data_IF_641263707913
#
_entry.id   IF_641263707913
#
_cell.length_a   1.000
_cell.length_b   1.000
_cell.length_c   1.000
_cell.angle_alpha   90.00
_cell.angle_beta   90.00
_cell.angle_gamma   90.00
#
_symmetry.space_group_name_H-M   'P 1'
#
loop_
_entity.id
_entity.type
_entity.pdbx_description
1 polymer ?
#
# COMPACT_ATOMS: atom_id res chain seq x y z
N UNK A 1 24.91 -14.07 -10.99
CA UNK A 1 24.54 -13.96 -9.56
C UNK A 1 23.81 -13.07 -9.43
N UNK A 2 22.23 -13.46 -9.63
CA UNK A 2 20.96 -12.08 -9.23
C UNK A 2 21.47 -11.63 -7.87
N UNK A 3 22.24 -10.31 -7.56
CA UNK A 3 21.99 -9.61 -6.69
C UNK A 3 20.71 -8.70 -6.71
N UNK A 4 20.61 -7.94 -5.60
CA UNK A 4 19.24 -7.17 -5.68
C UNK A 4 18.91 -5.91 -6.72
N UNK A 5 20.44 -5.34 -6.95
CA UNK A 5 20.61 -4.07 -7.79
C UNK A 5 20.45 -4.30 -9.55
N UNK A 6 20.68 -5.61 -9.70
CA UNK A 6 21.07 -6.26 -11.10
C UNK A 6 19.28 -6.41 -11.45
N UNK A 7 18.34 -6.71 -10.52
CA UNK A 7 17.40 -7.31 -10.26
C UNK A 7 16.00 -6.32 -10.51
N UNK A 8 16.15 -5.02 -9.83
CA UNK A 8 15.68 -3.94 -9.46
C UNK A 8 15.77 -3.14 -11.22
N UNK A 9 16.76 -2.91 -11.74
CA UNK A 9 17.61 -2.59 -13.46
C UNK A 9 16.18 -3.08 -14.12
N UNK A 10 16.41 -4.78 -13.98
CA UNK A 10 15.80 -5.60 -15.10
C UNK A 10 14.16 -5.21 -14.82
N UNK A 11 13.53 -5.19 -13.88
CA UNK A 11 12.41 -4.91 -13.49
C UNK A 11 11.83 -3.74 -13.56
N UNK A 12 12.39 -2.38 -13.09
CA UNK A 12 11.90 -1.15 -13.65
C UNK A 12 12.41 -0.75 -15.71
N UNK A 13 13.20 -1.62 -16.01
CA UNK A 13 13.22 -1.33 -17.49
C UNK A 13 12.25 -2.43 -18.26
N UNK A 14 11.28 -3.67 -17.83
CA UNK A 14 10.38 -4.23 -17.92
C UNK A 14 8.56 -3.27 -17.71
N UNK A 15 8.75 -2.74 -16.16
CA UNK A 15 7.49 -1.78 -16.32
C UNK A 15 7.30 -0.58 -16.81
N UNK A 16 8.68 -0.04 -17.31
CA UNK A 16 8.84 1.41 -18.09
C UNK A 16 8.01 0.65 -19.70
N UNK A 17 9.02 -0.15 -20.15
CA UNK A 17 8.49 -1.34 -21.41
C UNK A 17 6.84 -1.30 -21.47
N UNK A 18 6.34 -1.39 -20.25
CA UNK A 18 4.87 -1.86 -19.91
C UNK A 18 4.20 -1.14 -20.06
N UNK A 19 4.68 0.61 -19.98
CA UNK A 19 4.17 1.99 -19.70
C UNK A 19 3.72 1.84 -18.37
N UNK A 20 3.86 1.49 -17.20
CA UNK A 20 4.19 1.95 -15.92
C UNK A 20 5.02 3.58 -15.68
N UNK A 21 4.12 4.24 -15.21
CA UNK A 21 4.84 5.61 -14.89
C UNK A 21 6.23 6.16 -13.79
N UNK A 22 5.96 4.93 -12.65
CA UNK A 22 6.70 5.07 -11.65
C UNK A 22 7.73 3.63 -11.53
N UNK A 23 8.04 3.20 -12.46
CA UNK A 23 8.19 1.70 -12.66
C UNK A 23 9.35 1.37 -11.82
N UNK A 24 10.60 2.63 -11.52
CA UNK A 24 11.77 2.19 -10.71
C UNK A 24 10.99 2.53 -9.07
N UNK A 25 10.09 2.88 -9.00
CA UNK A 25 9.88 3.07 -7.46
C UNK A 25 9.08 1.33 -7.15
N UNK A 26 8.01 1.27 -8.26
CA UNK A 26 7.11 -0.01 -8.15
C UNK A 26 7.91 -1.16 -7.79
N UNK A 27 9.15 -0.62 -8.68
CA UNK A 27 9.75 -2.53 -8.76
C UNK A 27 10.61 -2.58 -7.36
N UNK A 28 10.97 -1.29 -6.50
CA UNK A 28 11.69 -1.25 -4.76
C UNK A 28 10.69 -1.84 -4.19
N UNK A 29 9.42 -1.14 -4.28
CA UNK A 29 8.05 -1.53 -3.34
C UNK A 29 7.98 -3.59 -3.28
N UNK A 30 8.17 -3.82 -4.76
CA UNK A 30 7.84 -5.25 -4.48
C UNK A 30 8.57 -5.67 -4.70
N UNK A 31 10.36 -5.61 -4.27
CA UNK A 31 11.38 -6.18 -3.95
C UNK A 31 11.04 -6.05 -2.94
N UNK A 32 11.29 -5.19 -1.57
CA UNK A 32 11.41 -5.18 -0.60
C UNK A 32 9.94 -5.79 0.29
N UNK A 33 8.98 -5.67 -0.36
CA UNK A 33 8.16 -6.39 0.11
C UNK A 33 8.11 -8.80 -0.14
N UNK A 34 8.71 -9.07 -1.35
CA UNK A 34 9.38 -9.91 -1.61
C UNK A 34 10.19 -10.70 -0.35
N UNK A 35 11.08 -9.50 -0.33
CA UNK A 35 12.77 -9.81 0.73
C UNK A 35 12.00 -9.86 2.24
N UNK A 36 10.60 -9.30 2.43
CA UNK A 36 10.69 -8.97 3.89
C UNK A 36 11.22 -7.79 4.26
N UNK A 37 11.24 -6.80 3.96
CA UNK A 37 12.35 -5.93 4.35
C UNK A 37 11.64 -4.27 4.28
N UNK A 38 11.56 -3.02 4.76
CA UNK A 38 11.49 -2.25 4.43
C UNK A 38 12.50 -1.29 2.98
N UNK A 39 11.44 -1.11 2.18
CA UNK A 39 12.13 -0.15 1.24
C UNK A 39 13.86 0.87 1.20
N UNK A 40 13.71 1.01 2.92
CA UNK A 40 15.06 1.60 2.88
C UNK A 40 15.77 0.26 3.11
N UNK A 41 15.71 -0.49 3.86
CA UNK A 41 16.30 -1.50 4.19
C UNK A 41 17.22 -1.72 2.93
N UNK A 42 15.98 -2.34 1.69
CA UNK A 42 16.47 -3.10 0.95
C UNK A 42 17.93 -1.99 0.09
N UNK A 43 16.93 -0.78 -0.09
CA UNK A 43 18.29 0.41 -0.62
C UNK A 43 19.59 0.56 -0.18
N UNK A 44 19.96 0.08 1.52
CA UNK A 44 21.26 0.30 2.08
C UNK A 44 21.84 -0.90 1.56
N UNK A 45 21.33 -2.29 0.92
CA UNK A 45 21.77 -3.44 0.47
C UNK A 45 21.38 -4.25 -0.71
N UNK A 46 21.63 -3.45 -1.64
CA UNK A 46 21.42 -3.92 -2.52
C UNK A 46 22.62 -4.72 -3.30
N UNK A 47 23.49 -4.74 -2.77
CA UNK A 47 24.50 -6.03 -3.24
C UNK A 47 24.12 -7.18 -3.25
N UNK A 48 23.33 -7.43 -1.83
CA UNK A 48 23.29 -8.50 -1.17
C UNK A 48 22.40 -9.57 -2.19
N UNK A 49 22.52 -10.68 -1.93
CA UNK A 49 22.27 -12.04 -3.36
C UNK A 49 20.31 -12.12 -2.89
N UNK A 50 19.71 -12.58 -3.80
CA UNK A 50 18.64 -12.72 -4.32
C UNK A 50 18.52 -14.17 -3.62
N UNK A 51 17.43 -15.05 -2.77
CA UNK A 51 17.35 -16.08 -2.66
C UNK A 51 16.27 -16.52 -3.81
N UNK A 52 16.13 -18.04 -3.86
CA UNK A 52 15.33 -18.14 -5.00
C UNK A 52 13.61 -18.47 -4.76
N UNK A 53 13.59 -17.89 -3.31
CA UNK A 53 12.35 -17.84 -3.43
C UNK A 53 11.61 -16.28 -3.13
N UNK A 54 12.48 -15.40 -2.73
CA UNK A 54 12.90 -13.71 -2.99
C UNK A 54 12.17 -13.65 -4.64
N UNK A 55 13.32 -14.09 -5.28
CA UNK A 55 13.28 -14.12 -6.79
C UNK A 55 11.82 -14.45 -7.13
N UNK A 56 11.53 -15.65 -7.04
CA UNK A 56 10.04 -16.25 -7.34
C UNK A 56 9.14 -15.16 -6.95
N UNK A 57 8.59 -14.89 -5.48
CA UNK A 57 7.78 -13.89 -5.41
C UNK A 57 7.93 -12.41 -5.67
N UNK A 58 8.96 -12.00 -5.83
CA UNK A 58 9.11 -10.71 -6.73
C UNK A 58 9.14 -10.97 -8.20
N UNK A 59 8.95 -12.20 -8.83
CA UNK A 59 8.81 -12.22 -10.63
C UNK A 59 7.01 -12.26 -10.21
N UNK A 60 6.20 -12.91 -9.58
CA UNK A 60 4.91 -12.98 -9.71
C UNK A 60 4.21 -11.71 -9.53
N UNK A 61 4.74 -10.99 -8.70
CA UNK A 61 4.51 -9.42 -8.26
C UNK A 61 4.58 -8.66 -9.42
N UNK A 62 6.12 -8.62 -10.26
CA UNK A 62 6.37 -7.76 -11.51
C UNK A 62 5.19 -8.22 -12.49
N UNK A 63 5.09 -9.44 -12.99
CA UNK A 63 4.06 -9.82 -13.50
C UNK A 63 2.82 -9.71 -13.46
N UNK A 64 1.92 -9.14 -12.57
CA UNK A 64 0.80 -8.88 -12.46
C UNK A 64 1.04 -7.35 -12.53
N UNK A 65 2.43 -6.49 -11.69
CA UNK A 65 2.05 -5.19 -12.30
C UNK A 65 2.27 -4.93 -13.58
N UNK A 66 3.14 -5.61 -14.38
CA UNK A 66 3.12 -5.48 -15.92
C UNK A 66 2.00 -5.71 -16.41
N UNK A 67 1.33 -6.29 -16.45
CA UNK A 67 -0.25 -7.08 -16.53
C UNK A 67 -1.48 -5.52 -16.16
N UNK A 68 -0.78 -4.71 -15.58
CA UNK A 68 -1.29 -3.16 -15.35
C UNK A 68 -2.07 -3.66 -14.12
N UNK A 69 -2.14 -4.55 -13.25
CA UNK A 69 -2.82 -4.67 -12.26
C UNK A 69 -2.10 -3.14 -11.11
N UNK A 70 -2.32 -2.36 -10.81
CA UNK A 70 -2.58 -1.32 -9.67
C UNK A 70 -1.34 -2.43 -8.47
N UNK A 71 -0.21 -1.04 -7.92
CA UNK A 71 0.71 -1.81 -7.08
C UNK A 71 0.03 -2.24 -5.66
N UNK A 72 -0.72 -1.45 -5.27
CA UNK A 72 -1.08 -1.91 -4.23
C UNK A 72 -2.24 -3.44 -3.97
N UNK A 73 -2.47 -3.48 -5.25
CA UNK A 73 -3.28 -4.79 -5.34
C UNK A 73 -2.41 -6.04 -5.47
N UNK A 74 -1.25 -5.49 -5.93
CA UNK A 74 0.11 -6.53 -6.00
C UNK A 74 0.52 -6.46 -4.70
N UNK A 75 0.65 -6.02 -4.28
CA UNK A 75 1.25 -6.30 -3.05
C UNK A 75 0.18 -6.62 -1.51
N UNK A 76 -0.73 -6.68 -1.84
CA UNK A 76 -2.13 -6.25 -0.58
C UNK A 76 -2.27 -5.87 -0.18
N UNK A 77 -2.27 -4.96 0.06
CA UNK A 77 -1.86 -3.57 0.97
C UNK A 77 -1.41 -2.38 0.76
N UNK A 78 -2.43 -1.44 1.42
CA UNK A 78 -1.70 -0.06 1.73
C UNK A 78 -1.41 0.89 3.09
N UNK A 79 -1.12 1.76 2.63
CA UNK A 79 -0.69 2.82 4.10
C UNK A 79 -2.05 3.63 3.88
N UNK A 80 -2.74 4.39 4.94
CA UNK A 80 -3.80 5.36 4.75
C UNK A 80 -4.20 5.74 6.25
N UNK A 81 -3.55 6.90 6.47
CA UNK A 81 -3.81 7.95 8.14
C UNK A 81 -2.67 6.93 9.05
N UNK A 82 -1.70 6.49 8.31
CA UNK A 82 -0.49 5.93 9.12
C UNK A 82 -0.63 4.41 10.02
N UNK A 83 -2.18 4.01 9.01
CA UNK A 83 -1.97 2.02 8.99
C UNK A 83 -2.48 1.59 8.21
N UNK A 84 -1.48 0.43 7.93
CA UNK A 84 -1.95 -0.40 7.35
C UNK A 84 -3.26 -1.35 6.91
N UNK A 85 -3.73 -1.53 5.59
CA UNK A 85 -5.35 -1.67 5.20
C UNK A 85 -4.73 -2.46 4.36
N UNK A 86 -5.41 -3.59 4.01
CA UNK A 86 -5.44 -4.72 3.13
C UNK A 86 -6.15 -4.55 2.16
N UNK A 87 -5.48 -4.70 1.05
CA UNK A 87 -5.96 -3.98 -0.51
C UNK A 87 -5.98 -5.13 -1.70
N UNK A 88 -7.24 -4.87 -1.98
CA UNK A 88 -7.66 -6.00 -3.41
C UNK A 88 -8.70 -5.60 -4.08
N UNK A 89 -9.08 -6.24 -5.28
CA UNK A 89 -10.26 -5.55 -6.27
C UNK A 89 -11.72 -5.24 -6.06
N UNK A 90 -11.56 -5.67 -4.80
CA UNK A 90 -13.13 -6.10 -4.00
C UNK A 90 -13.70 -4.52 -3.81
N UNK A 91 -12.44 -3.91 -3.75
CA UNK A 91 -12.86 -2.12 -2.97
C UNK A 91 -11.98 -1.01 -3.85
N UNK A 92 -12.04 -0.06 -3.82
CA UNK A 92 -11.38 1.12 -4.29
C UNK A 92 -10.28 0.92 -3.21
N UNK A 93 -9.02 1.21 -4.17
CA UNK A 93 -7.82 1.63 -2.69
C UNK A 93 -8.01 3.36 -2.17
N UNK A 94 -7.88 3.03 -0.67
CA UNK A 94 -7.93 4.24 0.02
C UNK A 94 -6.81 5.47 -0.73
N UNK A 95 -7.22 6.63 -0.93
CA UNK A 95 -6.53 7.49 -1.87
C UNK A 95 -6.11 8.46 -0.76
N UNK A 96 -4.86 9.44 -0.57
CA UNK A 96 -4.62 10.22 0.19
C UNK A 96 -5.28 11.14 0.39
N UNK A 97 -5.77 11.83 -0.90
CA UNK A 97 -6.58 13.35 -1.14
C UNK A 97 -8.27 12.80 -0.02
N UNK A 98 -8.04 11.64 0.60
CA UNK A 98 -9.25 11.09 0.90
C UNK A 98 -8.33 11.86 2.84
N UNK A 99 -7.48 11.54 2.83
CA UNK A 99 -6.91 11.07 4.80
C UNK A 99 -7.29 13.19 5.13
N UNK A 100 -7.21 14.36 4.19
CA UNK A 100 -7.84 15.20 5.29
C UNK A 100 -8.98 15.68 5.29
N UNK A 101 -10.07 14.65 4.72
CA UNK A 101 -11.66 14.33 5.04
C UNK A 101 -11.87 13.37 6.56
N UNK A 102 -10.60 12.77 6.79
CA UNK A 102 -10.58 12.02 7.95
C UNK A 102 -10.17 12.51 8.71
N UNK A 103 -9.18 13.31 8.69
CA UNK A 103 -8.62 14.38 9.58
C UNK A 103 -9.69 15.03 10.59
N UNK A 104 -10.42 15.67 9.64
CA UNK A 104 -11.43 16.23 9.39
C UNK A 104 -12.50 16.39 10.52
N UNK A 105 -13.08 14.52 10.25
CA UNK A 105 -13.92 14.02 10.94
C UNK A 105 -13.24 13.48 12.16
N UNK A 106 -12.36 13.21 12.98
CA UNK A 106 -11.72 12.87 14.08
C UNK A 106 -11.61 14.41 14.71
N UNK A 107 -11.04 15.39 14.09
CA UNK A 107 -11.04 16.82 14.78
C UNK A 107 -12.48 16.90 15.52
N UNK A 108 -13.73 16.98 14.69
CA UNK A 108 -14.99 17.18 14.67
C UNK A 108 -15.50 16.04 15.91
N UNK A 109 -15.37 14.81 15.58
CA UNK A 109 -15.55 14.23 16.52
C UNK A 109 -14.82 14.33 18.09
N UNK A 110 -13.79 14.39 18.31
CA UNK A 110 -12.84 14.70 19.26
C UNK A 110 -13.48 15.69 19.87
N UNK A 111 -14.47 17.02 19.35
CA UNK A 111 -14.89 18.07 19.82
C UNK A 111 -16.37 17.21 20.51
N UNK A 112 -17.13 16.06 20.49
CA UNK A 112 -18.07 15.75 20.88
C UNK A 112 -18.04 15.23 22.18
N UNK A 113 -19.12 14.94 23.37
CA UNK A 113 -19.05 14.00 24.41
C UNK A 113 -19.09 12.87 23.53
N UNK A 114 -20.29 12.49 22.75
CA UNK A 114 -20.75 11.35 22.25
C UNK A 114 -20.99 11.08 21.27
N UNK A 115 -19.80 11.84 20.22
CA UNK A 115 -19.89 11.84 18.84
C UNK A 115 -20.15 10.13 18.10
N UNK A 116 -21.29 10.29 17.19
CA UNK A 116 -21.99 9.11 16.49
C UNK A 116 -21.49 9.99 14.75
N UNK A 117 -20.35 8.96 14.04
CA UNK A 117 -20.52 9.10 12.64
C UNK A 117 -21.15 8.27 11.42
N UNK A 118 -21.50 8.76 10.58
CA UNK A 118 -22.03 7.48 9.54
C UNK A 118 -21.26 8.19 8.51
N UNK A 119 -20.66 6.42 7.87
CA UNK A 119 -19.77 6.76 6.43
C UNK A 119 -20.68 5.44 5.26
N UNK A 120 -20.90 6.53 4.36
CA UNK A 120 -21.84 5.89 3.20
C UNK A 120 -20.34 5.77 2.28
N UNK A 121 -20.79 4.65 1.66
CA UNK A 121 -19.64 4.11 0.82
C UNK A 121 -18.42 3.63 1.07
N UNK A 122 -18.72 2.74 2.53
CA UNK A 122 -17.03 2.53 3.28
C UNK A 122 -15.99 2.23 2.37
N UNK A 123 -16.02 0.99 1.10
CA UNK A 123 -14.83 0.42 0.58
C UNK A 123 -14.63 0.38 1.36
N UNK A 124 -13.14 -0.19 1.48
CA UNK A 124 -12.38 -0.80 2.60
C UNK A 124 -12.32 -0.74 3.85
N UNK A 125 -13.21 0.59 4.50
CA UNK A 125 -13.23 1.01 5.41
C UNK A 125 -12.34 2.09 6.29
N UNK A 126 -11.29 2.09 5.00
CA UNK A 126 -10.50 3.23 5.83
C UNK A 126 -10.78 4.26 6.58
N UNK A 127 -11.79 5.02 6.19
CA UNK A 127 -11.69 6.03 7.09
C UNK A 127 -12.79 5.82 8.25
N UNK A 128 -13.52 5.04 8.15
CA UNK A 128 -14.38 4.02 9.73
C UNK A 128 -13.49 3.94 10.22
N UNK A 129 -12.59 3.26 10.07
CA UNK A 129 -11.50 2.56 10.92
C UNK A 129 -10.58 3.08 11.60
N UNK A 130 -9.51 4.15 10.68
CA UNK A 130 -8.75 5.16 10.92
C UNK A 130 -9.98 6.26 12.76
N UNK A 131 -11.08 7.02 11.73
CA UNK A 131 -12.14 7.70 12.91
C UNK A 131 -12.07 6.95 13.96
N UNK A 132 -12.86 5.22 13.97
CA UNK A 132 -12.35 4.71 15.36
C UNK A 132 -11.04 4.34 15.76
N UNK A 133 -10.29 4.30 15.42
CA UNK A 133 -9.34 4.34 16.23
C UNK A 133 -8.35 5.85 16.62
N UNK A 134 -8.81 7.09 15.98
CA UNK A 134 -7.99 7.94 16.61
C UNK A 134 -9.57 8.67 17.88
N UNK A 135 -10.34 7.99 17.32
CA UNK A 135 -11.68 8.56 18.54
C UNK A 135 -12.55 7.25 19.15
N UNK A 136 -11.93 6.75 20.25
CA UNK A 136 -12.22 5.21 20.80
C UNK A 136 -13.92 5.35 21.20
N UNK A 137 -14.09 6.62 21.87
CA UNK A 137 -15.35 6.52 22.29
C UNK A 137 -16.80 6.91 20.92
N UNK A 138 -16.04 7.37 19.77
CA UNK A 138 -17.55 7.30 18.48
C UNK A 138 -18.00 5.86 18.41
N UNK A 139 -18.97 6.44 18.38
CA UNK A 139 -19.74 5.48 17.47
C UNK A 139 -20.17 5.58 15.75
N UNK A 140 -19.04 4.82 15.51
CA UNK A 140 -18.96 4.75 14.33
C UNK A 140 -19.55 3.60 12.98
N UNK A 141 -20.70 3.80 12.16
CA UNK A 141 -21.40 2.81 11.22
C UNK A 141 -20.92 3.21 9.83
N UNK A 142 -20.59 2.05 9.23
CA UNK A 142 -20.00 2.49 7.49
C UNK A 142 -21.00 1.21 6.99
N UNK A 143 -21.24 2.04 5.72
CA UNK A 143 -22.58 1.44 5.01
C UNK A 143 -22.39 1.37 3.47
#
# INVERSE_FOLDING_TARGET
>A
MNDRCSALKDAAARLEAAGCSDARLDAEWMLAEAAGLSRLSLLLDLDAPLSDQEAARFSAYLARRAAGDPLQYVLGHTDFMGHEFRCDARALIPRGDTEPLCEAVIERAGALKTPSVLELGAGSGAVSVSVKLACPGAAVTAA
#
